data_IF_707535107565
#
_entry.id   IF_707535107565
#
_cell.length_a   1.000
_cell.length_b   1.000
_cell.length_c   1.000
_cell.angle_alpha   90.00
_cell.angle_beta   90.00
_cell.angle_gamma   90.00
#
_symmetry.space_group_name_H-M   'P 1'
#
loop_
_entity.id
_entity.type
_entity.pdbx_description
1 polymer ?
#
# COMPACT_ATOMS: atom_id res chain seq x y z
N UNK A 1 -28.72 -11.94 -9.01
CA UNK A 1 -27.64 -10.92 -9.18
C UNK A 1 -27.99 -9.48 -7.93
N UNK A 2 -29.53 -9.85 -7.66
CA UNK A 2 -30.20 -8.79 -6.62
C UNK A 2 -30.13 -8.74 -4.95
N UNK A 3 -29.63 -10.18 -4.88
CA UNK A 3 -29.49 -10.76 -3.63
C UNK A 3 -27.79 -10.75 -2.60
N UNK A 4 -26.89 -9.95 -3.90
CA UNK A 4 -25.67 -9.85 -3.36
C UNK A 4 -25.89 -8.24 -2.67
N UNK A 5 -27.03 -7.22 -3.31
CA UNK A 5 -26.97 -6.05 -2.86
C UNK A 5 -27.60 -5.75 -1.24
N UNK A 6 -28.17 -6.85 -0.96
CA UNK A 6 -28.76 -6.23 0.36
C UNK A 6 -28.31 -6.32 1.46
N UNK A 7 -27.30 -5.46 1.73
CA UNK A 7 -26.25 -5.15 3.06
C UNK A 7 -27.49 -5.87 4.59
N UNK A 8 -26.80 -6.68 4.98
CA UNK A 8 -27.51 -7.20 6.91
C UNK A 8 -27.23 -5.92 7.43
N UNK A 9 -28.28 -5.73 8.05
CA UNK A 9 -28.73 -4.66 9.40
C UNK A 9 -27.26 -4.60 9.93
N UNK A 10 -26.14 -5.24 10.28
CA UNK A 10 -24.85 -4.97 11.32
C UNK A 10 -23.96 -5.07 10.43
N UNK A 11 -23.63 -4.55 9.09
CA UNK A 11 -22.58 -3.75 8.22
C UNK A 11 -22.58 -2.46 8.58
N UNK A 12 -21.15 -2.05 9.15
CA UNK A 12 -20.64 -0.99 8.66
C UNK A 12 -20.90 -0.13 7.54
N UNK A 13 -20.69 -0.88 6.80
CA UNK A 13 -20.69 -0.17 4.71
C UNK A 13 -21.52 -1.10 4.04
N UNK A 14 -22.34 -0.78 2.54
CA UNK A 14 -23.08 -1.08 1.85
C UNK A 14 -22.16 -1.79 0.62
N UNK A 15 -22.58 -3.04 0.58
CA UNK A 15 -21.91 -3.31 -0.70
C UNK A 15 -21.62 -2.47 -1.89
N UNK A 16 -22.43 -1.37 -1.89
CA UNK A 16 -22.45 -0.64 -3.38
C UNK A 16 -21.19 0.36 -2.76
N UNK A 17 -21.22 0.91 -1.35
CA UNK A 17 -20.19 1.95 -1.24
C UNK A 17 -18.69 0.84 -1.11
N UNK A 18 -18.19 -0.36 -0.84
CA UNK A 18 -17.29 -0.79 -1.01
C UNK A 18 -17.03 -1.09 -2.11
N UNK A 19 -18.06 -1.40 -3.51
CA UNK A 19 -17.53 -1.74 -4.89
C UNK A 19 -17.19 -0.49 -5.57
N UNK A 20 -17.53 0.97 -5.09
CA UNK A 20 -16.84 2.31 -5.56
C UNK A 20 -15.63 2.30 -5.10
N UNK A 21 -15.45 1.84 -3.68
CA UNK A 21 -13.76 2.03 -3.04
C UNK A 21 -13.00 0.61 -3.95
N UNK A 22 -13.17 -0.10 -4.07
CA UNK A 22 -13.00 -1.68 -4.77
C UNK A 22 -12.32 -1.05 -6.16
N UNK A 23 -13.34 -0.47 -6.99
CA UNK A 23 -12.98 -0.50 -8.02
C UNK A 23 -11.88 0.50 -8.80
N UNK A 24 -11.74 1.64 -8.21
CA UNK A 24 -10.10 1.90 -8.59
C UNK A 24 -9.01 1.55 -8.27
N UNK A 25 -9.33 0.90 -6.57
CA UNK A 25 -7.96 0.27 -5.98
C UNK A 25 -7.67 -0.66 -6.77
N UNK A 26 -8.47 -1.62 -7.84
CA UNK A 26 -7.76 -2.40 -8.71
C UNK A 26 -7.42 -1.56 -9.90
N UNK A 27 -8.10 -1.16 -10.12
CA UNK A 27 -7.52 -0.31 -11.62
C UNK A 27 -6.22 0.53 -11.32
N UNK A 28 -5.63 1.25 -9.80
CA UNK A 28 -4.68 1.64 -9.57
C UNK A 28 -3.59 0.57 -9.09
N UNK A 29 -3.92 -0.71 -8.33
CA UNK A 29 -3.31 -1.95 -8.43
C UNK A 29 -2.31 -2.71 -10.23
N UNK A 30 -3.78 -2.06 -11.10
CA UNK A 30 -3.49 -2.65 -12.38
C UNK A 30 -2.49 -2.26 -13.35
N UNK A 31 -2.48 -0.70 -12.92
CA UNK A 31 -1.60 0.23 -13.72
C UNK A 31 0.58 0.20 -12.93
N UNK A 32 0.12 -0.04 -11.37
CA UNK A 32 1.34 -0.28 -11.16
C UNK A 32 2.01 -1.42 -11.31
N UNK A 33 1.50 -2.45 -11.44
CA UNK A 33 2.23 -3.71 -12.39
C UNK A 33 2.39 -3.48 -13.52
N UNK A 34 1.35 -2.81 -14.41
CA UNK A 34 1.83 -2.60 -16.27
C UNK A 34 3.29 -1.57 -16.09
N UNK A 35 3.26 -0.34 -15.11
CA UNK A 35 3.94 0.36 -14.72
C UNK A 35 5.67 -0.52 -14.58
N UNK A 36 5.71 -1.59 -13.65
CA UNK A 36 6.87 -2.05 -13.77
C UNK A 36 6.92 -3.01 -14.52
N UNK A 37 5.86 -3.49 -15.18
CA UNK A 37 6.37 -4.66 -16.47
C UNK A 37 7.06 -3.64 -17.38
N UNK A 38 6.64 -2.26 -18.21
CA UNK A 38 7.03 -1.88 -18.60
C UNK A 38 8.45 -1.23 -18.64
N UNK A 39 9.27 -0.98 -17.44
CA UNK A 39 10.37 -0.85 -17.09
C UNK A 39 11.40 -2.23 -17.01
N UNK A 40 10.90 -3.31 -17.32
CA UNK A 40 11.41 -4.14 -17.30
C UNK A 40 11.57 -4.69 -18.88
N UNK A 41 10.65 -4.17 -19.60
CA UNK A 41 10.45 -4.47 -20.88
C UNK A 41 11.90 -3.38 -21.75
N UNK A 42 11.62 -1.95 -21.50
CA UNK A 42 12.31 -1.02 -21.49
C UNK A 42 13.95 -1.37 -21.04
N UNK A 43 13.97 -1.63 -20.47
CA UNK A 43 15.47 -2.65 -20.20
C UNK A 43 16.08 -3.66 -20.97
N UNK A 44 14.58 -4.71 -20.90
CA UNK A 44 15.25 -5.75 -21.88
C UNK A 44 16.39 -5.45 -22.99
N UNK A 45 15.75 -4.24 -24.23
CA UNK A 45 16.30 -4.01 -25.14
C UNK A 45 18.03 -3.67 -25.00
N UNK A 46 18.39 -3.55 -24.16
CA UNK A 46 20.05 -3.02 -23.41
C UNK A 46 20.94 -4.19 -23.26
N UNK A 47 20.13 -5.64 -23.49
CA UNK A 47 21.16 -7.02 -23.28
C UNK A 47 21.01 -7.31 -21.77
N UNK A 48 21.35 -9.04 -21.76
CA UNK A 48 21.02 -10.20 -20.70
C UNK A 48 21.83 -9.53 -19.58
N UNK A 49 22.99 -9.04 -19.52
CA UNK A 49 24.09 -8.54 -18.95
C UNK A 49 22.29 -7.19 -17.88
N UNK A 50 22.30 -6.20 -19.21
CA UNK A 50 21.65 -5.10 -18.23
C UNK A 50 20.39 -5.65 -17.46
N UNK A 51 19.68 -6.51 -17.51
CA UNK A 51 18.24 -7.43 -17.52
C UNK A 51 18.23 -7.74 -16.05
N UNK A 52 19.91 -8.92 -15.98
CA UNK A 52 20.11 -9.35 -14.57
C UNK A 52 20.69 -8.22 -13.74
N UNK A 53 21.16 -7.46 -13.76
CA UNK A 53 21.08 -6.00 -13.10
C UNK A 53 20.31 -5.55 -12.18
N UNK A 54 19.35 -5.02 -13.45
CA UNK A 54 17.86 -4.16 -13.21
C UNK A 54 17.26 -5.07 -11.96
N UNK A 55 16.58 -6.60 -12.61
CA UNK A 55 16.19 -7.54 -11.74
C UNK A 55 16.84 -7.90 -10.18
N UNK A 56 17.94 -7.36 -10.11
CA UNK A 56 18.55 -7.33 -8.84
C UNK A 56 18.36 -6.55 -7.83
N UNK A 57 18.10 -5.64 -8.72
CA UNK A 57 18.27 -4.34 -7.97
C UNK A 57 16.76 -3.83 -7.76
N UNK A 58 15.62 -4.51 -8.54
CA UNK A 58 14.17 -4.58 -8.00
C UNK A 58 13.66 -5.53 -7.02
N UNK A 59 14.45 -6.56 -6.94
CA UNK A 59 14.24 -7.23 -5.83
C UNK A 59 14.97 -6.81 -4.71
N UNK A 60 15.62 -5.93 -4.46
CA UNK A 60 16.59 -5.06 -3.69
C UNK A 60 15.27 -4.06 -3.12
N UNK A 61 14.51 -3.41 -3.90
CA UNK A 61 13.79 -1.91 -4.04
C UNK A 61 12.71 -2.99 -3.19
N UNK A 62 12.35 -4.25 -3.48
CA UNK A 62 10.99 -4.42 -3.33
C UNK A 62 11.15 -4.93 -1.88
N UNK A 63 12.06 -5.63 -1.33
CA UNK A 63 12.53 -5.77 0.05
C UNK A 63 12.16 -4.83 0.71
N UNK A 64 12.71 -3.31 0.44
CA UNK A 64 12.82 -2.37 1.09
C UNK A 64 11.27 -1.59 1.12
N UNK A 65 10.22 -1.29 -0.09
CA UNK A 65 9.02 -1.36 0.26
C UNK A 65 8.36 -2.30 1.27
N UNK A 66 8.11 -3.82 0.56
CA UNK A 66 7.78 -4.24 1.97
C UNK A 66 7.67 -4.02 3.17
N UNK A 67 9.12 -4.29 3.72
CA UNK A 67 9.13 -3.11 5.12
C UNK A 67 9.00 -2.30 5.57
N UNK A 68 8.96 -0.95 4.89
CA UNK A 68 8.64 0.32 4.84
C UNK A 68 6.99 0.22 4.33
N UNK A 69 6.21 -0.74 3.89
CA UNK A 69 4.78 -0.97 4.05
C UNK A 69 4.13 -1.52 5.08
N UNK A 70 4.44 -2.46 5.13
CA UNK A 70 4.70 -3.19 6.77
C UNK A 70 4.35 -2.07 7.75
N UNK A 71 5.63 -1.08 8.56
CA UNK A 71 5.93 0.18 9.59
C UNK A 71 4.63 1.36 8.94
N UNK A 72 4.32 1.12 7.79
CA UNK A 72 3.19 2.28 7.53
C UNK A 72 1.86 1.45 7.73
N UNK A 73 1.98 0.59 7.45
CA UNK A 73 0.29 -0.37 7.52
C UNK A 73 0.42 -0.44 9.29
N UNK A 74 1.59 -1.11 9.79
CA UNK A 74 1.41 -1.28 11.33
C UNK A 74 1.15 -0.18 12.33
N UNK A 75 1.53 1.52 11.49
CA UNK A 75 1.44 2.61 12.44
C UNK A 75 -0.30 3.17 12.28
N UNK A 76 -0.41 3.02 10.88
CA UNK A 76 -1.59 3.20 10.55
C UNK A 76 -2.55 2.58 10.80
N UNK A 77 -2.96 1.12 11.21
CA UNK A 77 -3.71 0.59 12.55
C UNK A 77 -3.49 1.01 13.85
N UNK A 78 -2.54 1.29 14.48
CA UNK A 78 -2.34 1.73 15.96
C UNK A 78 -3.26 3.79 15.34
N UNK A 79 -2.85 4.21 14.99
CA UNK A 79 -3.32 5.76 14.60
C UNK A 79 -5.26 5.25 14.13
N UNK A 80 -5.51 4.45 13.47
CA UNK A 80 -7.04 3.96 13.43
C UNK A 80 -7.63 3.96 14.77
N UNK A 81 -7.13 2.69 15.23
CA UNK A 81 -7.19 2.78 17.04
C UNK A 81 -7.41 3.91 17.61
N UNK A 82 -6.27 4.63 17.53
CA UNK A 82 -6.72 5.87 18.80
C UNK A 82 -7.76 6.95 18.43
N UNK A 83 -8.13 6.73 16.61
CA UNK A 83 -9.00 7.83 16.17
C UNK A 83 -10.30 7.13 16.35
N UNK A 84 -10.53 5.44 16.61
CA UNK A 84 -11.41 5.08 16.98
C UNK A 84 -12.08 4.91 18.24
N UNK A 85 -10.92 4.94 19.31
CA UNK A 85 -11.22 5.37 20.93
C UNK A 85 -11.23 6.91 21.23
N UNK A 86 -11.49 7.70 20.33
CA UNK A 86 -11.84 8.99 19.92
C UNK A 86 -10.50 9.77 20.79
N UNK A 87 -9.37 9.30 20.42
CA UNK A 87 -8.25 9.89 21.11
C UNK A 87 -7.18 10.92 20.24
N UNK A 88 -7.92 11.82 19.28
CA UNK A 88 -7.36 12.67 18.49
C UNK A 88 -5.69 13.06 18.55
N UNK A 89 -5.67 13.27 19.89
CA UNK A 89 -4.26 14.11 20.26
C UNK A 89 -3.19 12.64 20.15
N UNK A 90 -3.67 11.53 20.59
CA UNK A 90 -3.27 10.51 20.48
C UNK A 90 -2.47 9.56 19.48
N UNK A 91 -3.62 9.64 18.60
CA UNK A 91 -3.26 9.58 17.16
C UNK A 91 -2.27 10.44 16.10
N UNK A 92 -2.71 11.42 16.54
CA UNK A 92 -1.25 12.28 16.20
C UNK A 92 -0.05 12.36 16.35
N UNK A 93 0.10 11.75 17.87
CA UNK A 93 1.30 11.46 18.59
C UNK A 93 2.28 10.00 17.97
N UNK A 94 1.22 9.60 17.32
CA UNK A 94 1.58 7.94 16.69
C UNK A 94 2.14 8.09 15.58
N UNK A 95 1.13 9.10 14.84
CA UNK A 95 1.74 9.34 13.59
C UNK A 95 3.01 9.81 13.51
N UNK A 96 3.48 10.98 14.55
CA UNK A 96 4.39 11.65 14.28
C UNK A 96 5.58 10.47 14.68
N UNK A 97 5.29 10.22 15.67
CA UNK A 97 6.25 9.28 15.92
C UNK A 97 6.50 8.00 14.54
N UNK A 98 5.91 7.49 13.82
CA UNK A 98 6.17 7.15 12.29
C UNK A 98 6.68 7.76 11.75
N UNK A 99 6.55 8.79 11.42
CA UNK A 99 7.45 9.38 10.52
C UNK A 99 8.42 9.57 10.85
N UNK A 100 8.56 9.70 11.61
CA UNK A 100 10.51 9.78 12.53
C UNK A 100 11.24 8.77 12.48
N UNK A 101 10.18 7.51 12.61
CA UNK A 101 10.94 6.00 12.55
C UNK A 101 11.13 6.04 11.19
N UNK A 102 10.03 6.33 10.99
CA UNK A 102 10.69 5.80 9.09
C UNK A 102 11.59 6.66 8.10
N UNK A 103 11.58 8.06 9.14
CA UNK A 103 12.64 8.94 8.18
C UNK A 103 14.06 8.48 8.93
N UNK A 104 14.12 8.07 9.67
CA UNK A 104 15.53 7.54 10.43
C UNK A 104 15.94 6.63 9.69
N UNK A 105 14.79 5.36 9.91
CA UNK A 105 15.23 4.23 9.11
C UNK A 105 15.31 4.08 7.59
N UNK A 106 14.80 5.05 6.79
CA UNK A 106 15.63 5.70 5.55
C UNK A 106 16.54 6.41 5.21
N UNK A 107 17.22 6.79 6.27
CA UNK A 107 18.66 7.52 6.08
C UNK A 107 19.66 6.90 6.88
N UNK A 108 18.90 5.51 7.24
CA UNK A 108 20.48 4.53 8.03
C UNK A 108 20.57 3.99 6.80
#
# INVERSE_FOLDING_TARGET
MESLIKTPKHYLFSNKALFVLFLPLLIEQGLEFFVGFADSVMVASLGEAAISGVSLVDFLMQLLIFGFSALATGGAVIAGQYLGNNKPEKARGACNQLVWFSGILSAL
#
